data_IF_021270727784
#
_entry.id   IF_021270727784
#
_cell.length_a   1.000
_cell.length_b   1.000
_cell.length_c   1.000
_cell.angle_alpha   90.00
_cell.angle_beta   90.00
_cell.angle_gamma   90.00
#
_symmetry.space_group_name_H-M   'P 1'
#
loop_
_entity.id
_entity.type
_entity.pdbx_description
1 polymer ?
#
# COMPACT_ATOMS: atom_id res chain seq x y z
N UNK A 1 -21.55 -13.30 -22.07
CA UNK A 1 -22.06 -12.30 -21.72
C UNK A 1 -22.30 -12.64 -19.86
N UNK A 2 -21.11 -12.39 -19.06
CA UNK A 2 -21.39 -12.44 -17.96
C UNK A 2 -22.00 -10.66 -17.21
N UNK A 3 -23.56 -11.36 -16.91
CA UNK A 3 -23.74 -9.96 -15.88
C UNK A 3 -23.51 -10.19 -14.34
N UNK A 4 -22.10 -9.10 -14.21
CA UNK A 4 -21.84 -8.75 -13.03
C UNK A 4 -23.05 -7.82 -12.50
N UNK A 5 -23.28 -8.67 -11.13
CA UNK A 5 -24.44 -8.16 -10.21
C UNK A 5 -23.37 -6.72 -9.42
N UNK A 6 -24.29 -5.56 -9.30
CA UNK A 6 -23.96 -4.39 -8.67
C UNK A 6 -23.11 -4.77 -7.51
N UNK A 7 -23.63 -5.93 -6.56
CA UNK A 7 -22.90 -6.03 -5.52
C UNK A 7 -21.38 -6.11 -5.13
N UNK A 8 -21.01 -6.37 -6.60
CA UNK A 8 -19.02 -6.73 -6.02
C UNK A 8 -18.25 -5.46 -6.12
N UNK A 9 -19.06 -4.22 -6.55
CA UNK A 9 -17.99 -3.07 -6.17
C UNK A 9 -18.01 -2.53 -5.41
N UNK A 10 -18.88 -2.43 -4.32
CA UNK A 10 -19.07 -2.05 -2.67
C UNK A 10 -18.15 -2.83 -2.07
N UNK A 11 -18.08 -4.37 -2.52
CA UNK A 11 -17.31 -5.09 -1.27
C UNK A 11 -15.94 -5.14 -1.80
N UNK A 12 -15.71 -5.06 -2.72
CA UNK A 12 -13.96 -4.83 -2.63
C UNK A 12 -13.78 -3.21 -2.45
N UNK A 13 -14.29 -2.84 -1.76
CA UNK A 13 -13.87 -1.14 -1.11
C UNK A 13 -13.90 -1.84 0.23
N UNK A 14 -14.24 -2.94 1.06
CA UNK A 14 -14.36 -3.26 2.58
C UNK A 14 -13.06 -4.38 2.44
N UNK A 15 -12.50 -4.84 1.42
CA UNK A 15 -11.42 -5.71 1.40
C UNK A 15 -9.83 -4.72 1.25
N UNK A 16 -9.52 -4.68 2.43
CA UNK A 16 -8.41 -4.14 3.03
C UNK A 16 -7.26 -4.09 2.07
N UNK A 17 -6.91 -3.19 1.10
CA UNK A 17 -5.44 -2.95 0.37
C UNK A 17 -4.71 -1.71 1.42
N UNK A 18 -3.55 -1.77 1.98
CA UNK A 18 -3.02 -0.69 2.48
C UNK A 18 -3.23 0.67 1.10
N UNK A 19 -4.16 1.22 1.62
CA UNK A 19 -4.47 2.59 0.48
C UNK A 19 -3.98 3.79 0.98
N UNK A 20 -2.35 4.19 0.06
CA UNK A 20 -2.01 5.40 0.23
C UNK A 20 -2.77 6.44 0.38
N UNK A 21 -2.59 7.72 1.55
CA UNK A 21 -3.67 9.04 1.55
C UNK A 21 -2.79 10.06 1.50
N UNK A 22 -3.16 11.33 0.79
CA UNK A 22 -2.47 12.38 1.11
C UNK A 22 -1.98 12.62 2.40
N UNK A 23 -1.82 12.64 3.50
CA UNK A 23 -1.16 12.87 4.39
C UNK A 23 -0.06 11.86 4.31
N UNK A 24 0.07 11.14 3.59
CA UNK A 24 1.27 9.86 3.16
C UNK A 24 2.50 10.60 2.21
N UNK A 25 2.38 11.95 1.71
CA UNK A 25 3.37 12.29 0.59
C UNK A 25 4.40 12.59 0.85
N UNK A 26 4.25 13.58 2.20
CA UNK A 26 5.67 14.21 2.23
C UNK A 26 6.48 12.95 2.84
N UNK A 27 5.75 12.27 3.97
CA UNK A 27 6.48 10.85 4.08
C UNK A 27 7.08 10.05 3.05
N UNK A 28 6.16 9.99 2.17
CA UNK A 28 6.89 9.47 0.94
C UNK A 28 7.96 9.58 0.17
N UNK A 29 7.79 10.82 -0.15
CA UNK A 29 9.24 11.90 -0.53
C UNK A 29 10.31 11.58 0.28
N UNK A 30 10.07 12.14 1.72
CA UNK A 30 11.28 11.87 2.48
C UNK A 30 12.12 10.52 2.28
N UNK A 31 11.22 9.81 3.03
CA UNK A 31 11.69 8.57 3.09
C UNK A 31 12.57 7.56 1.78
N UNK A 32 11.57 8.44 0.21
CA UNK A 32 12.43 7.65 -0.58
C UNK A 32 13.49 8.04 -1.26
N UNK A 33 14.34 9.08 -0.12
CA UNK A 33 15.87 9.97 -0.75
C UNK A 33 15.90 10.69 -1.72
N UNK A 34 14.14 10.75 -2.44
CA UNK A 34 14.37 11.65 -3.88
C UNK A 34 14.78 13.28 -3.02
N UNK A 35 15.09 13.75 -4.14
CA UNK A 35 14.99 15.53 -4.27
C UNK A 35 13.11 15.87 -4.13
N UNK A 36 12.93 16.15 -3.83
CA UNK A 36 11.31 16.79 -3.50
C UNK A 36 11.16 17.76 -4.68
N UNK A 37 12.37 18.24 -5.48
CA UNK A 37 12.00 19.12 -7.00
C UNK A 37 12.20 17.98 -8.15
N UNK A 38 12.49 16.82 -7.51
CA UNK A 38 12.10 15.88 -8.99
C UNK A 38 10.97 15.68 -9.56
N UNK A 39 10.25 15.84 -10.79
CA UNK A 39 8.93 15.42 -11.39
C UNK A 39 8.38 14.37 -10.89
N UNK A 40 8.51 13.30 -10.50
CA UNK A 40 7.99 12.37 -9.58
C UNK A 40 7.46 12.60 -8.26
N UNK A 41 8.60 13.77 -7.70
CA UNK A 41 8.18 14.51 -6.27
C UNK A 41 7.27 15.43 -6.51
N UNK A 42 7.20 16.28 -7.42
CA UNK A 42 6.18 17.15 -7.55
C UNK A 42 5.17 16.93 -8.13
N UNK A 43 4.82 15.75 -8.87
CA UNK A 43 3.53 14.83 -9.59
C UNK A 43 2.86 14.44 -8.19
N UNK A 44 3.71 13.85 -7.24
CA UNK A 44 2.56 13.47 -6.25
C UNK A 44 1.98 14.31 -5.47
N UNK A 45 3.21 15.51 -5.03
CA UNK A 45 2.50 16.25 -4.54
C UNK A 45 1.26 16.90 -4.84
N UNK A 46 0.81 16.78 -6.12
CA UNK A 46 -0.74 17.09 -6.97
C UNK A 46 -1.87 16.16 -6.32
N UNK A 47 -1.07 15.29 -6.03
CA UNK A 47 -2.33 14.41 -5.10
C UNK A 47 -2.05 13.01 -5.45
N UNK A 48 -2.92 11.77 -4.60
CA UNK A 48 -2.93 10.24 -5.06
C UNK A 48 -4.05 10.16 -6.07
N UNK A 49 -4.84 11.26 -6.62
CA UNK A 49 -6.13 10.50 -7.35
C UNK A 49 -5.10 10.34 -8.69
N UNK A 50 -6.39 9.25 -8.96
CA UNK A 50 -5.85 8.16 -10.17
C UNK A 50 -5.38 9.21 -11.64
N UNK A 51 -5.62 10.16 -11.98
CA UNK A 51 -4.93 11.02 -13.08
C UNK A 51 -3.61 11.35 -13.15
N UNK A 52 -3.68 11.42 -11.84
CA UNK A 52 -2.32 11.92 -11.29
C UNK A 52 -0.80 11.04 -11.28
N UNK A 53 -1.27 9.53 -10.31
CA UNK A 53 -1.11 8.42 -10.80
C UNK A 53 -0.27 8.20 -11.99
N UNK A 54 -1.49 8.01 -12.95
CA UNK A 54 -1.37 7.75 -14.41
C UNK A 54 -0.19 8.96 -15.42
N UNK A 55 -0.10 10.66 -14.74
CA UNK A 55 0.61 11.12 -15.48
C UNK A 55 2.01 10.71 -14.66
N UNK A 56 2.40 10.44 -13.11
CA UNK A 56 3.18 9.38 -13.02
C UNK A 56 4.07 8.29 -13.29
N UNK A 57 3.11 7.22 -13.67
CA UNK A 57 3.67 5.77 -14.47
C UNK A 57 3.90 6.02 -15.58
N UNK A 58 3.21 7.07 -16.64
CA UNK A 58 3.90 7.91 -17.85
C UNK A 58 4.76 8.09 -18.45
N UNK A 59 5.66 8.39 -17.16
CA UNK A 59 6.69 9.21 -17.43
C UNK A 59 7.85 8.68 -17.99
N UNK A 60 8.61 9.80 -18.85
CA UNK A 60 9.95 9.05 -19.41
C UNK A 60 10.70 8.08 -18.94
N UNK A 61 11.65 7.48 -19.42
CA UNK A 61 12.39 5.89 -19.12
C UNK A 61 12.96 6.83 -17.83
N UNK A 62 14.01 7.77 -18.20
CA UNK A 62 15.21 7.87 -17.11
C UNK A 62 14.05 8.64 -16.06
N UNK A 63 13.14 8.58 -15.71
CA UNK A 63 12.50 9.16 -14.20
C UNK A 63 11.63 7.55 -13.71
N UNK A 64 11.90 6.22 -14.74
CA UNK A 64 10.91 5.31 -14.04
C UNK A 64 11.72 4.40 -12.25
N UNK A 65 12.60 4.58 -12.36
CA UNK A 65 13.56 4.39 -10.87
C UNK A 65 13.07 5.38 -9.70
N UNK A 66 12.95 6.64 -10.28
CA UNK A 66 12.71 7.54 -9.50
C UNK A 66 11.12 6.81 -9.03
N UNK A 67 10.44 7.05 -9.80
CA UNK A 67 9.00 6.90 -9.97
C UNK A 67 8.37 5.57 -8.94
N UNK A 68 9.62 4.33 -9.64
CA UNK A 68 9.36 3.62 -8.53
C UNK A 68 9.77 3.29 -7.28
N UNK A 69 10.44 3.62 -6.96
CA UNK A 69 11.59 3.98 -5.02
C UNK A 69 10.38 5.07 -4.63
N UNK A 70 9.46 6.08 -5.48
CA UNK A 70 8.78 7.09 -4.65
C UNK A 70 7.43 6.06 -4.47
N UNK A 71 6.64 5.39 -5.63
CA UNK A 71 5.37 4.50 -5.36
C UNK A 71 6.33 3.51 -4.04
N UNK A 72 7.03 2.62 -3.68
CA UNK A 72 7.23 1.78 -3.39
C UNK A 72 7.55 2.31 -1.63
N UNK A 73 7.79 3.77 -1.37
CA UNK A 73 8.37 4.42 -0.44
C UNK A 73 6.83 4.98 0.55
N UNK A 74 5.55 5.54 -0.53
CA UNK A 74 4.14 5.58 -0.64
C UNK A 74 3.56 4.06 0.25
N UNK A 75 3.77 3.57 -0.89
CA UNK A 75 2.87 1.60 -0.40
C UNK A 75 3.97 1.63 0.61
N UNK A 76 5.04 1.85 1.39
CA UNK A 76 5.35 1.00 2.75
C UNK A 76 4.97 2.14 3.57
N UNK A 77 4.42 3.17 3.75
CA UNK A 77 3.97 4.20 4.37
C UNK A 77 2.39 3.34 4.80
N UNK A 78 1.67 3.19 3.61
CA UNK A 78 0.30 2.46 3.49
C UNK A 78 0.66 1.60 4.70
N UNK A 79 1.68 0.46 4.06
CA UNK A 79 1.25 -0.75 4.30
C UNK A 79 1.36 -0.84 5.96
N UNK A 80 2.88 -0.03 6.63
CA UNK A 80 3.22 0.28 8.06
C UNK A 80 2.12 0.38 9.07
N UNK A 81 0.98 1.53 8.60
CA UNK A 81 -0.17 2.05 9.36
C UNK A 81 -0.78 0.66 8.96
N UNK A 82 -1.40 -0.26 8.48
CA UNK A 82 -2.35 -1.17 8.13
C UNK A 82 -1.39 -2.27 9.55
N UNK A 83 -0.51 -2.45 9.50
CA UNK A 83 0.48 -3.69 9.93
C UNK A 83 0.75 -3.07 11.43
N UNK A 84 0.58 -1.81 11.63
CA UNK A 84 0.23 -1.82 13.03
C UNK A 84 -0.81 -1.85 14.06
N UNK A 85 -1.71 -1.33 13.20
CA UNK A 85 -3.07 -1.95 13.49
C UNK A 85 -3.29 -3.35 13.38
N UNK A 86 -3.33 -4.08 12.17
CA UNK A 86 -4.01 -5.40 12.25
C UNK A 86 -2.73 -6.68 13.07
N UNK A 87 -1.13 -6.45 13.11
CA UNK A 87 -0.42 -7.51 13.56
C UNK A 87 -1.13 -8.47 15.13
N UNK A 88 -1.75 -7.53 15.83
CA UNK A 88 -2.11 -8.44 16.93
C UNK A 88 -3.38 -8.84 16.81
N UNK A 89 -4.09 -8.68 15.66
CA UNK A 89 -5.51 -9.42 15.47
C UNK A 89 -5.09 -11.38 15.04
N UNK A 90 -5.64 -11.65 16.16
CA UNK A 90 -6.00 -13.11 15.96
C UNK A 90 -5.88 -13.96 14.48
N UNK A 91 -7.23 -13.52 13.86
CA UNK A 91 -8.13 -13.56 12.42
C UNK A 91 -6.87 -13.11 11.31
N UNK A 92 -5.65 -12.94 11.43
CA UNK A 92 -4.78 -12.25 10.84
C UNK A 92 -3.37 -12.55 10.87
N UNK A 93 -3.26 -14.01 11.16
CA UNK A 93 -1.90 -14.70 11.80
C UNK A 93 -0.79 -14.25 10.21
N UNK A 94 -1.28 -14.38 9.02
CA UNK A 94 -0.12 -13.52 8.00
C UNK A 94 0.81 -12.43 8.40
N UNK A 95 0.18 -11.60 9.68
CA UNK A 95 0.92 -10.47 10.03
C UNK A 95 1.86 -11.07 10.84
N UNK A 96 2.03 -12.14 11.75
CA UNK A 96 2.77 -12.71 12.90
C UNK A 96 3.84 -13.40 12.36
N UNK A 97 4.89 -13.86 13.13
CA UNK A 97 6.19 -14.23 12.69
C UNK A 97 5.92 -15.79 13.03
N UNK A 98 6.00 -16.07 11.55
CA UNK A 98 5.85 -17.33 11.54
C UNK A 98 7.00 -18.48 11.86
N UNK A 99 8.45 -18.01 12.73
CA UNK A 99 9.35 -18.70 13.10
C UNK A 99 9.67 -18.81 14.23
N UNK A 100 7.97 -18.02 15.10
CA UNK A 100 7.81 -18.44 16.40
C UNK A 100 6.79 -19.62 16.46
N UNK A 101 7.34 -20.22 17.10
CA UNK A 101 6.49 -21.91 17.10
C UNK A 101 5.07 -21.76 17.78
N UNK A 102 5.22 -20.55 18.78
CA UNK A 102 4.48 -20.36 19.61
C UNK A 102 2.81 -19.95 18.99
N UNK A 103 3.15 -18.82 17.91
CA UNK A 103 2.24 -18.43 16.62
C UNK A 103 1.60 -19.84 16.10
N UNK A 104 2.51 -20.59 15.45
CA UNK A 104 1.82 -21.88 14.73
C UNK A 104 1.18 -22.28 15.65
N UNK A 105 1.81 -22.73 16.93
CA UNK A 105 0.52 -23.35 17.75
C UNK A 105 -0.99 -22.96 17.91
N UNK A 106 -0.84 -21.62 17.94
CA UNK A 106 -2.22 -20.93 18.40
C UNK A 106 -2.65 -20.91 16.95
N UNK A 107 -2.64 -20.87 16.02
CA UNK A 107 -3.10 -20.84 14.68
C UNK A 107 -3.97 -22.51 14.21
N UNK A 108 -3.02 -23.41 14.79
CA UNK A 108 -3.45 -24.91 14.94
C UNK A 108 -4.60 -24.96 15.78
N UNK A 109 -4.78 -24.35 17.43
CA UNK A 109 -5.77 -24.97 17.73
C UNK A 109 -7.00 -23.93 18.21
N UNK A 110 -6.84 -22.55 17.26
CA UNK A 110 -8.09 -21.84 16.66
C UNK A 110 -9.05 -22.77 15.76
N UNK A 111 -8.37 -24.37 14.93
CA UNK A 111 -9.16 -24.89 13.83
C UNK A 111 -9.04 -26.18 14.01
N UNK A 112 -9.13 -26.65 15.56
CA UNK A 112 -9.90 -27.91 15.98
C UNK A 112 -11.03 -27.47 16.78
#
# INVERSE_FOLDING_TARGET
MFKVNNFELTTVRFLGKPTPKEEDIESAILHSGLKSTFTPCVLLKEGIAMHNLEKLINLPENERTKVFVLLLSLFKIAYMRRFVLEKNNPDKWWYWDLSDETNINRILQDRL
#
